data_IF_178317004718
#
_entry.id   IF_178317004718
#
_cell.length_a   1.000
_cell.length_b   1.000
_cell.length_c   1.000
_cell.angle_alpha   90.00
_cell.angle_beta   90.00
_cell.angle_gamma   90.00
#
_symmetry.space_group_name_H-M   'P 1'
#
loop_
_entity.id
_entity.type
_entity.pdbx_description
1 polymer ?
#
# COMPACT_ATOMS: atom_id res chain seq x y z
N UNK A 1 -16.54 -6.28 -15.52
CA UNK A 1 -17.25 -6.07 -14.51
C UNK A 1 -16.22 -5.37 -13.63
N UNK A 2 -16.53 -4.43 -13.18
CA UNK A 2 -15.88 -4.01 -12.15
C UNK A 2 -14.99 -4.38 -10.95
N UNK A 3 -13.89 -3.90 -10.48
CA UNK A 3 -13.51 -4.23 -9.54
C UNK A 3 -14.40 -4.26 -8.18
N UNK A 4 -15.39 -3.38 -7.44
CA UNK A 4 -15.94 -3.58 -6.91
C UNK A 4 -17.34 -4.57 -6.83
N UNK A 5 -17.57 -5.30 -7.96
CA UNK A 5 -18.46 -6.03 -8.11
C UNK A 5 -17.98 -7.57 -8.40
N UNK A 6 -16.28 -7.81 -8.61
CA UNK A 6 -15.43 -8.83 -8.19
C UNK A 6 -15.30 -9.08 -6.38
N UNK A 7 -15.09 -7.88 -5.89
CA UNK A 7 -15.53 -7.91 -4.46
C UNK A 7 -16.16 -8.47 -3.71
N UNK A 8 -17.49 -8.18 -4.09
CA UNK A 8 -18.89 -8.36 -3.77
C UNK A 8 -19.07 -9.95 -4.19
N UNK A 9 -18.53 -10.27 -5.59
CA UNK A 9 -18.79 -11.52 -5.24
C UNK A 9 -17.90 -12.70 -4.50
N UNK A 10 -16.85 -12.28 -4.54
CA UNK A 10 -15.89 -13.32 -3.73
C UNK A 10 -16.26 -13.36 -2.09
N UNK A 11 -16.93 -12.11 -1.33
CA UNK A 11 -17.27 -11.88 -0.35
C UNK A 11 -19.02 -12.41 -0.24
N UNK A 12 -19.36 -13.19 -1.15
CA UNK A 12 -20.44 -13.23 -1.25
C UNK A 12 -20.56 -15.10 -1.50
N UNK A 13 -19.01 -15.47 -1.95
CA UNK A 13 -19.03 -16.90 -1.43
C UNK A 13 -18.09 -17.29 -0.27
N UNK A 14 -18.54 -16.45 0.85
CA UNK A 14 -18.01 -16.82 2.08
C UNK A 14 -19.33 -17.52 2.63
N UNK A 15 -19.09 -18.57 4.14
CA UNK A 15 -20.28 -19.50 4.35
C UNK A 15 -20.02 -18.46 5.60
N UNK A 16 -21.96 -18.92 5.66
CA UNK A 16 -21.69 -18.01 7.22
C UNK A 16 -21.10 -18.59 8.43
N UNK A 17 -20.81 -17.64 8.71
CA UNK A 17 -19.32 -17.55 10.23
C UNK A 17 -18.01 -17.79 9.35
N UNK A 18 -17.98 -17.62 8.48
CA UNK A 18 -16.01 -17.74 7.94
C UNK A 18 -15.81 -15.72 7.83
N UNK A 19 -13.86 -15.83 8.60
CA UNK A 19 -13.80 -14.59 8.38
C UNK A 19 -13.29 -14.37 6.59
N UNK A 20 -13.28 -13.12 6.87
CA UNK A 20 -12.40 -12.15 6.05
C UNK A 20 -10.98 -13.19 4.76
N UNK A 21 -10.37 -13.51 6.14
CA UNK A 21 -9.12 -14.35 5.79
C UNK A 21 -9.07 -15.41 5.09
N UNK A 22 -10.64 -15.83 5.17
CA UNK A 22 -10.97 -16.92 4.17
C UNK A 22 -11.04 -17.29 2.82
N UNK A 23 -10.81 -15.38 2.32
CA UNK A 23 -10.99 -14.64 1.20
C UNK A 23 -9.82 -15.11 0.31
N UNK A 24 -8.50 -14.83 1.00
CA UNK A 24 -7.71 -14.85 0.73
C UNK A 24 -7.39 -16.17 0.67
N UNK A 25 -7.93 -17.22 1.13
CA UNK A 25 -6.95 -18.24 0.39
C UNK A 25 -8.00 -18.57 -0.92
N UNK A 26 -9.18 -18.11 -1.00
CA UNK A 26 -9.84 -18.90 -2.22
C UNK A 26 -9.30 -17.72 -3.51
N UNK A 27 -8.93 -16.38 -2.98
CA UNK A 27 -8.02 -15.11 -4.14
C UNK A 27 -6.81 -15.14 -5.08
N UNK A 28 -6.16 -16.55 -4.58
CA UNK A 28 -4.56 -16.85 -4.96
C UNK A 28 -4.33 -17.24 -6.55
N UNK A 29 -5.79 -16.92 -7.38
CA UNK A 29 -5.18 -16.90 -8.97
C UNK A 29 -5.84 -15.93 -9.48
N UNK A 30 -5.10 -15.34 -11.00
CA UNK A 30 -5.11 -14.53 -11.74
C UNK A 30 -6.02 -15.07 -12.36
N UNK A 31 -7.60 -13.96 -12.73
CA UNK A 31 -7.17 -12.50 -12.52
C UNK A 31 -7.20 -11.85 -11.15
N UNK A 32 -7.80 -12.46 -10.30
CA UNK A 32 -8.77 -12.17 -8.98
C UNK A 32 -6.93 -11.24 -8.08
N UNK A 33 -5.91 -11.44 -8.71
CA UNK A 33 -4.85 -10.53 -7.76
C UNK A 33 -5.19 -8.90 -7.62
N UNK A 34 -5.83 -8.40 -8.69
CA UNK A 34 -6.38 -7.01 -7.84
C UNK A 34 -7.53 -6.87 -7.19
N UNK A 35 -8.43 -7.90 -6.98
CA UNK A 35 -9.35 -7.68 -6.23
C UNK A 35 -8.54 -8.12 -4.34
N UNK A 36 -7.61 -9.17 -4.68
CA UNK A 36 -7.06 -9.21 -3.74
C UNK A 36 -6.10 -8.40 -2.83
N UNK A 37 -5.21 -7.57 -3.88
CA UNK A 37 -4.85 -6.03 -3.52
C UNK A 37 -5.54 -5.43 -2.65
N UNK A 38 -6.55 -5.27 -3.42
CA UNK A 38 -7.83 -3.82 -2.97
C UNK A 38 -8.57 -4.76 -1.36
N UNK A 39 -8.66 -5.70 -1.36
CA UNK A 39 -9.11 -6.35 0.12
C UNK A 39 -8.11 -6.37 0.82
N UNK A 40 -6.77 -6.71 0.39
CA UNK A 40 -5.99 -6.48 1.73
C UNK A 40 -5.66 -5.46 2.13
N UNK A 41 -5.31 -4.45 0.91
CA UNK A 41 -5.32 -2.81 1.81
C UNK A 41 -6.48 -2.60 2.70
N UNK A 42 -7.49 -2.73 2.61
CA UNK A 42 -8.74 -2.30 3.20
C UNK A 42 -8.76 -2.77 4.39
N UNK A 43 -8.58 -4.37 4.32
CA UNK A 43 -8.70 -5.22 5.35
C UNK A 43 -7.61 -4.44 6.59
N UNK A 44 -6.31 -4.50 6.31
CA UNK A 44 -5.41 -4.04 6.76
C UNK A 44 -5.30 -2.43 7.90
N UNK A 45 -5.93 -1.53 6.81
CA UNK A 45 -6.21 -0.25 7.11
C UNK A 45 -7.28 -0.31 8.24
N UNK A 46 -8.37 -1.09 8.22
CA UNK A 46 -9.30 -1.36 9.17
C UNK A 46 -8.70 -1.93 10.45
N UNK A 47 -7.53 -2.47 10.30
CA UNK A 47 -6.84 -3.12 11.71
C UNK A 47 -5.99 -2.24 12.18
N UNK A 48 -5.42 -1.39 11.14
CA UNK A 48 -4.32 -0.25 11.62
C UNK A 48 -5.26 0.88 12.55
N UNK A 49 -6.78 1.25 11.81
CA UNK A 49 -7.92 1.88 12.72
C UNK A 49 -8.58 1.89 14.00
N UNK A 50 -8.33 0.59 14.05
CA UNK A 50 -8.86 -0.01 15.41
C UNK A 50 -7.94 -0.74 16.54
N UNK A 51 -6.76 -0.10 15.81
CA UNK A 51 -5.34 -0.38 16.67
C UNK A 51 -5.70 1.03 17.65
N UNK A 52 -5.54 2.14 17.09
CA UNK A 52 -5.63 3.50 17.96
C UNK A 52 -7.26 4.29 18.41
N UNK A 53 -7.99 2.56 18.09
CA UNK A 53 -9.31 3.08 18.34
C UNK A 53 -10.95 4.05 18.13
N UNK A 54 -10.49 4.64 17.17
CA UNK A 54 -10.75 5.89 16.15
C UNK A 54 -10.73 5.51 14.84
N UNK A 55 -11.97 5.07 13.87
CA UNK A 55 -11.88 5.40 12.23
C UNK A 55 -12.19 6.50 12.17
N UNK A 56 -11.79 7.00 11.69
CA UNK A 56 -11.68 9.04 11.18
C UNK A 56 -12.68 8.42 10.15
N UNK A 57 -13.34 10.02 9.95
CA UNK A 57 -13.74 10.18 8.48
C UNK A 57 -12.54 10.32 7.25
N UNK A 58 -11.33 10.80 7.77
CA UNK A 58 -10.10 11.19 6.47
C UNK A 58 -9.74 9.97 6.54
N UNK A 59 -9.75 8.56 6.83
CA UNK A 59 -9.15 7.63 7.25
C UNK A 59 -9.82 7.03 5.86
N UNK A 60 -11.56 7.36 5.82
CA UNK A 60 -12.87 6.64 5.05
C UNK A 60 -12.06 7.69 3.70
N UNK A 61 -12.11 8.74 3.53
CA UNK A 61 -11.79 9.72 2.82
C UNK A 61 -10.55 9.29 2.15
N UNK A 62 -9.41 8.82 2.73
CA UNK A 62 -8.20 8.70 2.19
C UNK A 62 -8.96 6.79 1.28
N UNK A 63 -8.90 6.37 1.98
CA UNK A 63 -9.90 4.94 0.81
C UNK A 63 -10.42 5.59 -0.17
N UNK A 64 -10.77 6.21 -0.16
CA UNK A 64 -11.67 6.71 -1.67
C UNK A 64 -10.51 7.15 -2.63
N UNK A 65 -9.81 7.97 -2.21
CA UNK A 65 -9.07 8.56 -2.53
C UNK A 65 -7.87 7.87 -3.38
N UNK A 66 -7.28 6.46 -2.56
CA UNK A 66 -6.53 5.44 -3.23
C UNK A 66 -7.25 4.55 -3.84
N UNK A 67 -8.27 4.44 -3.60
CA UNK A 67 -8.93 3.24 -4.63
C UNK A 67 -10.33 3.81 -6.22
N UNK A 68 -10.41 5.29 -5.46
CA UNK A 68 -11.20 5.51 -6.61
C UNK A 68 -12.78 4.99 -6.45
N UNK A 69 -13.09 5.26 -5.33
CA UNK A 69 -14.54 3.91 -5.01
C UNK A 69 -15.63 4.75 -5.72
N UNK A 70 -16.44 4.54 -6.87
CA UNK A 70 -17.39 5.44 -7.14
C UNK A 70 -19.07 5.27 -6.12
N UNK A 71 -19.81 6.07 -6.19
CA UNK A 71 -20.69 5.84 -5.07
C UNK A 71 -21.53 4.47 -5.71
N UNK A 72 -21.84 4.01 -6.03
CA UNK A 72 -22.90 2.53 -6.21
C UNK A 72 -21.60 1.07 -6.16
N UNK A 73 -20.24 1.58 -5.21
CA UNK A 73 -19.57 0.79 -5.25
C UNK A 73 -19.49 0.66 -3.29
N UNK A 74 -19.25 1.92 -2.99
CA UNK A 74 -19.38 2.29 -1.57
C UNK A 74 -19.63 1.44 -0.25
N UNK A 75 -21.19 0.58 -0.89
CA UNK A 75 -21.14 -0.29 0.29
C UNK A 75 -20.65 -1.71 0.29
N UNK A 76 -20.45 -1.97 -0.93
CA UNK A 76 -18.88 -3.32 -0.87
C UNK A 76 -17.48 -2.83 -0.34
N UNK A 77 -17.13 -1.48 -0.44
CA UNK A 77 -16.14 -1.67 0.47
C UNK A 77 -16.05 -1.47 1.75
N UNK A 78 -17.49 -0.38 2.37
CA UNK A 78 -18.01 -0.73 3.96
C UNK A 78 -17.75 -2.48 3.97
N UNK A 79 -18.60 -2.92 3.83
CA UNK A 79 -18.54 -4.14 3.94
C UNK A 79 -17.38 -5.19 3.91
N UNK A 80 -16.64 -4.82 3.36
CA UNK A 80 -14.88 -5.07 3.67
C UNK A 80 -14.31 -4.86 4.72
N UNK A 81 -14.41 -3.66 4.72
CA UNK A 81 -14.12 -2.54 6.17
C UNK A 81 -14.37 -3.28 7.56
N UNK A 82 -15.95 -3.01 7.37
CA UNK A 82 -16.90 -3.87 8.64
C UNK A 82 -16.26 -5.20 9.32
N UNK A 83 -16.02 -6.70 8.12
CA UNK A 83 -15.99 -7.34 8.25
C UNK A 83 -14.21 -7.49 8.62
N UNK A 84 -13.21 -6.92 7.85
CA UNK A 84 -12.05 -6.57 8.78
C UNK A 84 -12.31 -6.26 10.44
N UNK A 85 -12.53 -5.19 10.78
CA UNK A 85 -12.95 -4.53 11.56
C UNK A 85 -13.56 -5.62 13.29
N UNK A 86 -14.69 -6.23 12.25
CA UNK A 86 -15.20 -7.34 13.45
C UNK A 86 -14.80 -8.62 13.91
N UNK A 87 -13.54 -8.83 12.77
CA UNK A 87 -12.87 -10.16 12.57
C UNK A 87 -12.07 -10.39 13.62
N UNK A 88 -12.01 -11.55 14.74
CA UNK A 88 -11.22 -11.88 15.66
C UNK A 88 -9.92 -12.16 15.33
N UNK A 89 -9.14 -12.07 13.85
CA UNK A 89 -7.61 -12.36 13.91
C UNK A 89 -7.25 -11.64 13.74
N UNK A 90 -6.57 -11.07 14.25
CA UNK A 90 -5.30 -10.01 14.87
C UNK A 90 -4.52 -9.54 13.39
N UNK A 91 -3.69 -8.02 13.00
CA UNK A 91 -3.29 -7.97 12.24
C UNK A 91 -2.38 -8.58 11.23
N UNK A 92 -1.70 -9.09 12.37
CA UNK A 92 -0.23 -9.89 11.83
C UNK A 92 -0.34 -11.32 10.83
N UNK A 93 -1.94 -11.85 11.56
CA UNK A 93 -2.21 -13.14 10.60
C UNK A 93 -2.98 -12.53 9.32
N UNK A 94 -3.38 -11.38 9.09
CA UNK A 94 -4.07 -11.05 8.09
C UNK A 94 -2.50 -10.58 6.97
N UNK A 95 -1.44 -9.88 7.90
CA UNK A 95 -0.49 -9.67 6.57
C UNK A 95 0.38 -10.89 6.60
N UNK A 96 0.42 -11.73 7.51
CA UNK A 96 1.16 -13.19 6.88
C UNK A 96 0.28 -13.87 5.68
N UNK A 97 -0.84 -14.03 6.25
CA UNK A 97 -1.93 -14.35 4.72
C UNK A 97 -1.75 -13.62 3.06
N UNK A 98 -1.41 -11.94 3.85
CA UNK A 98 -0.86 -11.58 2.32
C UNK A 98 0.31 -11.79 1.65
N UNK A 99 1.36 -11.77 2.75
CA UNK A 99 2.67 -12.06 2.31
C UNK A 99 2.54 -13.85 1.43
N UNK A 100 2.07 -14.57 2.59
CA UNK A 100 2.02 -15.81 1.45
C UNK A 100 1.30 -16.01 0.01
N UNK A 101 0.30 -15.16 0.03
CA UNK A 101 -0.72 -14.80 -1.15
C UNK A 101 -0.12 -14.09 -2.30
N UNK A 102 1.22 -13.34 -2.02
CA UNK A 102 2.18 -12.47 -2.92
C UNK A 102 2.99 -13.31 -2.70
N UNK A 103 3.38 -14.10 -2.03
CA UNK A 103 4.90 -14.78 -2.21
C UNK A 103 5.46 -14.38 -3.73
N UNK A 104 7.07 -14.34 -3.16
CA UNK A 104 8.00 -13.93 -4.43
C UNK A 104 7.43 -12.37 -5.18
N UNK A 105 6.35 -11.64 -4.85
CA UNK A 105 6.43 -10.15 -5.03
C UNK A 105 6.50 -9.32 -3.95
N UNK A 106 7.29 -9.02 -3.79
CA UNK A 106 7.77 -8.07 -3.13
C UNK A 106 7.52 -6.66 -3.39
N UNK A 107 7.54 -5.93 -4.26
CA UNK A 107 7.37 -5.00 -5.41
C UNK A 107 5.20 -4.66 -4.93
N UNK A 108 5.04 -5.69 -5.09
CA UNK A 108 3.26 -5.74 -4.63
C UNK A 108 3.21 -5.51 -3.48
N UNK A 109 4.02 -6.09 -2.68
CA UNK A 109 3.87 -6.31 -1.11
C UNK A 109 4.48 -4.86 -0.59
N UNK A 110 4.96 -4.01 -1.17
CA UNK A 110 5.57 -2.45 -1.28
C UNK A 110 4.97 -1.44 -1.75
N UNK A 111 3.99 -1.96 -2.74
CA UNK A 111 2.88 -0.55 -2.97
C UNK A 111 1.71 -1.41 -2.41
N UNK A 112 1.26 -2.18 -1.48
CA UNK A 112 0.58 -2.51 -0.25
C UNK A 112 0.54 -1.32 0.84
N UNK A 113 2.13 -1.80 1.49
CA UNK A 113 2.38 -0.71 2.01
C UNK A 113 2.32 0.94 2.14
N UNK A 114 2.43 0.99 0.82
CA UNK A 114 2.62 2.62 0.42
C UNK A 114 1.14 2.65 0.47
N UNK A 115 0.05 1.91 0.08
CA UNK A 115 -1.48 2.20 0.89
C UNK A 115 -1.91 2.57 1.98
N UNK A 116 -1.51 1.51 2.71
CA UNK A 116 -0.85 1.71 4.31
C UNK A 116 -0.94 3.40 4.77
N UNK A 117 0.41 3.33 3.78
CA UNK A 117 1.04 5.18 4.38
C UNK A 117 0.20 6.20 4.12
N UNK A 118 -0.35 6.04 2.76
CA UNK A 118 -1.30 7.27 2.65
C UNK A 118 -2.23 7.36 3.53
N UNK A 119 -3.08 5.79 3.83
CA UNK A 119 -3.95 5.92 4.71
C UNK A 119 -4.09 6.84 6.04
N UNK A 120 -2.68 5.99 7.00
CA UNK A 120 -2.16 6.39 8.28
C UNK A 120 -1.89 8.22 7.89
N UNK A 121 -1.45 8.56 6.81
CA UNK A 121 -1.62 10.05 6.87
C UNK A 121 -2.52 10.87 5.87
N UNK A 122 -3.76 10.13 6.80
CA UNK A 122 -5.46 10.76 5.85
C UNK A 122 -5.28 11.62 6.46
N UNK A 123 -4.96 12.33 7.65
CA UNK A 123 -5.24 13.18 8.61
C UNK A 123 -4.34 13.90 8.91
N UNK A 124 -3.22 14.06 7.95
CA UNK A 124 -2.08 14.80 8.38
C UNK A 124 -1.00 14.67 9.49
N UNK A 125 -1.53 13.92 10.20
CA UNK A 125 -0.87 13.71 11.34
C UNK A 125 -0.17 12.02 11.28
N UNK A 126 0.84 11.51 11.71
CA UNK A 126 1.24 10.50 11.84
C UNK A 126 1.19 9.66 13.26
N UNK A 127 0.44 8.97 13.48
CA UNK A 127 0.69 8.38 14.63
C UNK A 127 1.91 7.33 15.20
N UNK A 128 2.21 7.64 16.64
CA UNK A 128 3.06 6.40 16.97
C UNK A 128 2.87 4.94 17.03
N UNK A 129 1.46 4.51 16.70
CA UNK A 129 1.06 3.45 16.97
C UNK A 129 0.11 2.82 15.49
N UNK A 130 0.26 4.14 14.24
CA UNK A 130 0.50 3.29 13.34
C UNK A 130 1.78 2.81 12.51
N UNK A 131 2.97 4.03 13.16
CA UNK A 131 4.49 3.90 12.91
C UNK A 131 4.81 2.22 13.25
N UNK A 132 4.26 1.71 14.41
CA UNK A 132 4.49 0.39 14.92
C UNK A 132 4.07 -0.50 14.00
N UNK A 133 2.48 -0.35 13.23
CA UNK A 133 1.81 -1.01 12.73
C UNK A 133 2.66 -1.57 11.57
N UNK A 134 3.08 -0.16 10.89
CA UNK A 134 3.37 -0.29 9.74
C UNK A 134 5.02 -1.05 9.52
N UNK A 135 5.75 -1.01 10.36
CA UNK A 135 6.73 -1.06 10.87
C UNK A 135 6.51 -2.78 11.14
N UNK A 136 5.89 -3.15 11.43
CA UNK A 136 5.49 -4.74 11.91
C UNK A 136 4.82 -5.57 10.69
N UNK A 137 4.26 -5.28 9.71
CA UNK A 137 3.47 -5.10 8.78
C UNK A 137 4.58 -5.16 7.46
N UNK A 138 5.80 -4.23 7.54
CA UNK A 138 6.75 -4.72 6.50
C UNK A 138 7.61 -5.42 7.05
N UNK A 139 8.12 -5.88 8.42
CA UNK A 139 8.91 -6.77 8.84
C UNK A 139 8.37 -8.87 8.49
N UNK A 140 6.30 -8.61 8.59
CA UNK A 140 5.88 -9.74 8.08
C UNK A 140 6.47 -9.71 6.42
N UNK A 141 5.97 -8.49 5.78
CA UNK A 141 6.31 -8.84 4.46
C UNK A 141 7.82 -9.08 3.92
N UNK A 142 8.71 -9.00 4.40
CA UNK A 142 10.12 -9.39 4.33
C UNK A 142 10.52 -7.85 3.58
N UNK A 143 10.12 -6.68 4.11
CA UNK A 143 10.41 -5.57 3.05
C UNK A 143 11.36 -5.19 4.34
N UNK A 144 13.00 -4.81 3.29
CA UNK A 144 13.77 -4.53 3.98
C UNK A 144 14.08 -3.09 4.33
N UNK A 145 14.81 -3.15 6.06
CA UNK A 145 14.74 -2.23 6.91
C UNK A 145 14.44 -0.15 5.90
N UNK A 146 15.89 -0.25 5.19
CA UNK A 146 15.93 0.26 4.26
C UNK A 146 15.19 0.99 3.39
N UNK A 147 14.62 0.09 2.78
CA UNK A 147 13.40 0.16 1.69
C UNK A 147 12.09 0.67 2.57
N UNK A 148 11.86 0.70 3.99
CA UNK A 148 10.28 0.76 4.84
C UNK A 148 10.90 2.02 5.28
N UNK A 149 12.25 3.31 5.57
CA UNK A 149 12.49 3.77 5.90
C UNK A 149 12.48 4.92 4.72
N UNK A 150 12.70 4.84 3.25
CA UNK A 150 12.82 5.79 2.25
C UNK A 150 11.51 5.52 2.29
N UNK A 151 10.48 4.70 1.95
CA UNK A 151 9.10 5.20 1.70
C UNK A 151 8.25 5.35 3.19
N UNK A 152 8.76 5.28 4.40
CA UNK A 152 8.35 6.19 5.39
C UNK A 152 8.99 7.68 5.13
N UNK A 153 10.07 7.93 4.88
CA UNK A 153 10.43 9.49 4.52
C UNK A 153 9.56 10.05 3.34
N UNK A 154 9.03 9.79 3.09
CA UNK A 154 8.32 9.92 1.47
C UNK A 154 6.91 10.65 2.35
N UNK A 155 6.55 9.76 2.90
CA UNK A 155 5.23 9.98 3.76
C UNK A 155 4.91 10.80 4.98
N UNK A 156 5.65 10.89 5.64
CA UNK A 156 6.33 11.93 6.87
C UNK A 156 7.37 12.62 7.02
N UNK A 157 6.59 14.04 7.21
CA UNK A 157 7.41 14.93 6.47
C UNK A 157 7.85 15.47 8.02
N UNK A 158 8.82 14.87 8.43
CA UNK A 158 9.92 15.01 9.99
C UNK A 158 11.09 16.08 9.90
N UNK A 159 11.26 16.42 8.10
CA UNK A 159 12.12 16.73 7.61
C UNK A 159 11.97 17.05 5.85
N UNK A 160 12.47 18.35 5.07
CA UNK A 160 12.51 17.84 4.04
C UNK A 160 13.29 16.45 3.42
N UNK A 161 12.06 15.84 2.58
CA UNK A 161 12.49 14.56 2.13
C UNK A 161 14.24 14.51 1.55
N UNK A 162 14.50 14.02 2.51
CA UNK A 162 16.63 13.89 1.69
C UNK A 162 16.73 12.73 -0.06
N UNK A 163 16.72 13.65 -0.87
CA UNK A 163 16.55 12.84 -1.89
C UNK A 163 17.22 11.92 -2.43
N UNK A 164 18.21 11.26 -1.58
CA UNK A 164 19.14 10.06 -1.75
C UNK A 164 18.26 9.21 -0.96
N UNK A 165 17.73 9.44 0.04
CA UNK A 165 16.75 8.25 0.69
C UNK A 165 15.53 8.40 -0.43
N UNK A 166 14.79 9.49 -0.91
CA UNK A 166 14.08 8.50 -1.76
C UNK A 166 14.50 7.79 -2.69
N UNK A 167 15.78 7.81 -3.31
CA UNK A 167 15.89 7.45 -4.77
C UNK A 167 16.68 5.65 -3.94
N UNK A 168 16.80 5.64 -2.44
CA UNK A 168 17.48 4.53 -1.98
C UNK A 168 18.99 4.36 -1.81
N UNK A 169 19.77 5.29 -2.30
CA UNK A 169 21.23 5.19 -2.42
C UNK A 169 21.78 6.20 -1.56
N UNK A 170 23.32 6.22 -1.42
CA UNK A 170 23.64 7.19 -0.94
C UNK A 170 24.55 7.66 -1.15
N UNK A 171 24.60 9.21 -0.50
CA UNK A 171 25.09 10.59 -0.93
C UNK A 171 26.14 10.67 -1.37
N UNK A 172 28.04 9.51 -1.38
CA UNK A 172 28.68 9.64 -1.32
C UNK A 172 28.76 8.57 -2.93
N UNK A 173 27.65 8.10 -3.48
CA UNK A 173 27.79 7.17 -4.71
C UNK A 173 27.98 8.02 -6.12
N UNK A 174 28.61 7.69 -7.08
CA UNK A 174 28.75 8.13 -8.47
C UNK A 174 27.48 8.54 -8.84
N UNK A 175 27.09 9.58 -9.37
CA UNK A 175 26.20 10.42 -10.16
C UNK A 175 25.84 9.16 -11.02
N UNK A 176 26.57 8.49 -11.85
CA UNK A 176 26.12 8.08 -12.39
C UNK A 176 25.02 6.79 -12.02
N UNK A 177 25.60 5.82 -11.17
CA UNK A 177 25.14 4.75 -10.29
C UNK A 177 23.81 5.40 -9.56
N UNK A 178 23.73 6.37 -8.84
CA UNK A 178 22.17 7.12 -8.70
C UNK A 178 21.55 7.65 -9.76
N UNK A 179 21.98 7.61 -10.97
CA UNK A 179 21.17 7.76 -12.31
C UNK A 179 20.22 6.51 -12.41
N UNK A 180 21.33 4.98 -12.74
CA UNK A 180 21.11 3.76 -12.92
C UNK A 180 19.65 3.71 -12.09
N UNK A 181 19.80 4.00 -10.53
CA UNK A 181 18.64 3.78 -9.30
C UNK A 181 17.33 4.58 -10.09
N UNK A 182 17.78 5.76 -10.19
CA UNK A 182 16.82 6.70 -10.53
C UNK A 182 15.78 5.99 -11.62
N UNK A 183 16.59 5.75 -12.83
CA UNK A 183 15.95 4.67 -14.02
C UNK A 183 14.89 3.20 -13.63
N UNK A 184 16.06 2.86 -13.13
CA UNK A 184 15.29 1.19 -12.36
C UNK A 184 14.11 2.09 -11.79
N UNK A 185 14.25 2.58 -10.85
CA UNK A 185 12.68 2.97 -9.92
C UNK A 185 11.65 3.36 -10.90
N UNK A 186 12.01 4.48 -11.67
CA UNK A 186 11.32 5.24 -12.68
C UNK A 186 10.58 3.72 -13.49
N UNK A 187 10.78 2.85 -13.76
CA UNK A 187 10.68 1.62 -14.88
C UNK A 187 9.52 0.86 -13.94
N UNK A 188 10.04 0.52 -12.66
CA UNK A 188 9.59 -0.36 -11.74
C UNK A 188 8.27 0.27 -10.83
N UNK A 189 8.36 1.60 -11.05
CA UNK A 189 7.11 1.94 -10.26
C UNK A 189 6.07 3.28 -11.60
N UNK A 190 6.28 2.43 -12.93
CA UNK A 190 5.38 2.85 -13.91
C UNK A 190 4.02 2.54 -13.85
N UNK A 191 3.12 3.23 -13.70
CA UNK A 191 1.22 2.49 -13.87
C UNK A 191 1.54 1.16 -14.40
N UNK A 192 1.88 0.71 -15.93
CA UNK A 192 1.65 -0.08 -16.47
C UNK A 192 2.70 -1.35 -15.73
N UNK A 193 3.47 -1.10 -15.08
CA UNK A 193 3.88 -2.21 -14.62
C UNK A 193 3.73 -2.27 -13.05
N UNK A 194 2.88 -1.67 -12.29
CA UNK A 194 2.29 -1.55 -10.96
C UNK A 194 0.65 -2.58 -11.25
N UNK A 195 0.09 -2.27 -12.65
CA UNK A 195 -1.27 -2.82 -12.91
C UNK A 195 -0.44 -4.44 -13.52
N UNK A 196 0.19 -4.58 -14.40
CA UNK A 196 0.83 -5.87 -14.74
C UNK A 196 1.50 -6.85 -13.69
N UNK A 197 1.80 -5.91 -12.17
CA UNK A 197 2.06 -6.85 -10.83
C UNK A 197 0.36 -7.21 -10.02
N UNK A 198 -0.70 -7.11 -10.57
CA UNK A 198 -2.15 -6.88 -10.06
C UNK A 198 -2.42 -5.73 -9.31
N UNK A 199 -2.07 -4.43 -9.62
CA UNK A 199 -2.05 -3.21 -8.74
C UNK A 199 -3.66 -3.05 -9.67
N UNK A 200 -4.74 -2.68 -8.79
CA UNK A 200 -6.34 -1.99 -10.08
C UNK A 200 -5.76 -0.88 -10.41
N UNK A 201 -6.08 -0.37 -11.40
CA UNK A 201 -6.20 0.84 -11.84
C UNK A 201 -6.41 1.77 -11.24
N UNK A 202 -7.62 1.53 -9.96
CA UNK A 202 -8.68 2.65 -9.04
C UNK A 202 -6.88 2.71 -8.21
N UNK A 203 -6.20 2.43 -8.32
CA UNK A 203 -4.64 2.68 -7.25
C UNK A 203 -3.31 2.98 -8.12
N UNK A 204 -3.95 3.45 -9.17
CA UNK A 204 -3.13 4.04 -10.26
C UNK A 204 -2.56 5.09 -9.75
N UNK A 205 -3.23 6.06 -8.78
CA UNK A 205 -2.87 7.06 -8.24
C UNK A 205 -1.60 7.36 -7.54
N UNK A 206 -1.51 6.20 -6.80
CA UNK A 206 -0.35 6.14 -5.81
C UNK A 206 1.59 5.86 -7.01
N UNK A 207 1.13 4.97 -7.96
CA UNK A 207 1.96 5.28 -8.77
C UNK A 207 2.63 6.85 -9.31
N UNK A 208 1.62 7.73 -9.89
CA UNK A 208 1.93 8.96 -10.49
C UNK A 208 2.46 9.69 -9.41
N UNK A 209 1.73 9.45 -7.89
CA UNK A 209 2.28 10.25 -6.66
C UNK A 209 4.06 10.00 -6.73
N UNK A 210 4.51 8.87 -6.67
CA UNK A 210 5.44 8.27 -6.67
C UNK A 210 6.57 8.78 -7.75
N UNK A 211 5.72 8.81 -8.95
CA UNK A 211 6.60 8.89 -9.92
C UNK A 211 7.11 10.56 -9.72
N UNK A 212 6.38 11.25 -8.99
CA UNK A 212 6.45 12.97 -9.03
C UNK A 212 7.29 13.03 -8.08
N UNK A 213 7.56 12.08 -6.95
CA UNK A 213 9.17 12.32 -6.04
C UNK A 213 10.15 11.73 -6.59
N UNK A 214 9.80 10.43 -6.71
CA UNK A 214 11.47 10.21 -7.50
C UNK A 214 12.16 10.71 -8.49
N UNK A 215 11.05 11.86 -9.32
CA UNK A 215 11.89 12.48 -10.41
C UNK A 215 12.19 13.80 -10.09
N UNK A 216 11.67 14.45 -9.05
CA UNK A 216 11.94 15.72 -7.90
C UNK A 216 12.92 15.38 -7.14
N UNK A 217 13.52 13.76 -6.85
CA UNK A 217 14.38 13.80 -5.67
C UNK A 217 15.98 13.73 -6.90
N UNK A 218 15.37 12.78 -7.91
CA UNK A 218 16.49 13.37 -9.13
C UNK A 218 17.01 14.59 -9.42
N UNK A 219 15.80 15.52 -9.58
CA UNK A 219 16.11 17.07 -10.54
C UNK A 219 17.18 17.40 -8.82
N UNK A 220 16.57 17.61 -7.57
CA UNK A 220 17.54 17.93 -6.55
C UNK A 220 18.78 17.54 -6.47
N UNK A 221 19.32 16.26 -6.28
CA UNK A 221 20.56 15.71 -6.77
C UNK A 221 21.25 16.56 -7.95
N UNK A 222 20.75 16.76 -9.51
CA UNK A 222 21.73 16.83 -10.47
C UNK A 222 21.68 18.53 -9.91
N UNK A 223 20.64 19.20 -9.59
CA UNK A 223 20.95 20.70 -9.18
C UNK A 223 22.36 21.07 -8.13
N UNK A 224 22.27 20.00 -7.19
CA UNK A 224 23.67 20.25 -6.17
C UNK A 224 24.39 19.70 -6.80
N UNK A 225 24.73 18.71 -7.54
CA UNK A 225 25.90 18.60 -8.00
C UNK A 225 26.35 19.31 -9.11
N UNK A 226 25.99 20.16 -9.49
CA UNK A 226 26.77 21.39 -10.38
C UNK A 226 26.87 23.14 -9.23
#
# INVERSE_FOLDING_TARGET
MSLWSRISDALSALSAGEGLTAVFDKLRAPPERSVAFAIAVIALGAKMAKADGQVTRDEVTAFREVFHIAAKDEAGAARVFDLARTDVAGFEEYATRIHAMFSGERETLTDLLEGLFHIAMADGFYHPNEDAFLERVAAIFTVPDREFKALRARFVPDAVPDPYSVLGVAPDQPVEEIRLAWRKLVRENHPDAMMARGVPEEAVRLAEKRMIDINRAWEDIQSSAR
#
